data_IF_456610167046
#
_entry.id   IF_456610167046
#
_cell.length_a   1.000
_cell.length_b   1.000
_cell.length_c   1.000
_cell.angle_alpha   90.00
_cell.angle_beta   90.00
_cell.angle_gamma   90.00
#
_symmetry.space_group_name_H-M   'P 1'
#
loop_
_entity.id
_entity.type
_entity.pdbx_description
1 polymer ?
#
# COMPACT_ATOMS: atom_id res chain seq x y z
N UNK A 1 16.01 12.83 -0.68
CA UNK A 1 16.59 13.21 0.67
C UNK A 1 16.58 12.15 1.73
N UNK A 2 14.78 11.52 1.90
CA UNK A 2 14.63 11.03 2.63
C UNK A 2 14.95 9.42 2.66
N UNK A 3 15.10 9.63 1.13
CA UNK A 3 15.55 7.65 1.19
C UNK A 3 16.87 7.25 1.05
N UNK A 4 17.61 8.47 1.26
CA UNK A 4 18.93 8.29 1.16
C UNK A 4 18.89 8.09 3.00
N UNK A 5 18.37 8.37 3.41
CA UNK A 5 18.04 8.30 5.24
C UNK A 5 18.23 6.81 5.65
N UNK A 6 16.66 6.60 5.39
CA UNK A 6 16.59 5.01 5.01
C UNK A 6 18.12 3.84 4.69
N UNK A 7 18.92 4.21 3.78
CA UNK A 7 20.04 3.19 3.64
C UNK A 7 21.00 3.53 4.42
N UNK A 8 21.03 5.24 5.36
CA UNK A 8 21.80 5.17 6.10
C UNK A 8 22.04 4.69 7.78
N UNK A 9 20.23 4.16 7.70
CA UNK A 9 20.25 3.65 9.18
C UNK A 9 20.64 2.25 8.94
N UNK A 10 20.71 1.72 7.65
CA UNK A 10 20.73 -0.08 7.62
C UNK A 10 19.54 -0.89 8.03
N UNK A 11 18.41 -0.73 7.79
CA UNK A 11 17.37 -1.37 7.37
C UNK A 11 17.31 -2.74 6.82
N UNK A 12 16.89 -3.84 7.30
CA UNK A 12 16.54 -4.95 6.94
C UNK A 12 15.07 -4.75 6.09
N UNK A 13 14.38 -3.93 6.44
CA UNK A 13 12.57 -4.25 6.07
C UNK A 13 12.14 -2.81 6.09
N UNK A 14 11.09 -2.46 4.98
CA UNK A 14 10.18 -1.36 5.57
C UNK A 14 8.90 -2.11 5.67
N UNK A 15 7.80 -1.85 6.21
CA UNK A 15 6.74 -2.74 6.31
C UNK A 15 5.77 -1.48 6.28
N UNK A 16 5.00 -2.13 5.51
CA UNK A 16 3.63 -0.77 5.53
C UNK A 16 2.57 -1.20 5.37
N UNK A 17 1.51 -0.32 5.43
CA UNK A 17 -0.07 -0.68 5.29
C UNK A 17 -0.28 -0.97 3.83
N UNK A 18 -1.00 -1.96 3.21
CA UNK A 18 -1.35 -2.39 1.88
C UNK A 18 -2.99 -1.67 1.64
N UNK A 19 -3.58 -0.71 2.75
CA UNK A 19 -5.15 -0.64 2.67
C UNK A 19 -5.04 -0.23 1.40
N UNK A 20 -4.63 0.84 0.44
CA UNK A 20 -4.92 1.34 -0.56
C UNK A 20 -3.90 1.54 -1.60
N UNK A 21 -3.71 1.31 -2.98
CA UNK A 21 -2.61 2.01 -3.60
C UNK A 21 -1.79 2.85 -3.45
N UNK A 22 -2.13 3.98 -3.21
CA UNK A 22 -1.29 4.71 -3.04
C UNK A 22 0.19 4.48 -1.54
N UNK A 23 -0.60 4.15 -0.42
CA UNK A 23 0.15 3.63 0.60
C UNK A 23 1.24 2.64 -0.13
N UNK A 24 0.73 1.75 -1.12
CA UNK A 24 1.60 0.62 -1.38
C UNK A 24 2.89 1.27 -2.73
N UNK A 25 2.10 2.37 -3.15
CA UNK A 25 3.39 3.01 -3.75
C UNK A 25 4.56 3.72 -3.20
N UNK A 26 3.87 4.34 -2.40
CA UNK A 26 4.80 5.46 -1.57
C UNK A 26 6.14 4.31 -0.73
N UNK A 27 5.66 3.63 -0.29
CA UNK A 27 7.10 2.45 0.64
C UNK A 27 7.00 1.41 -0.30
N UNK A 28 7.11 1.38 -1.40
CA UNK A 28 7.49 0.61 -2.79
C UNK A 28 8.72 0.64 -3.35
N UNK A 29 8.56 1.81 -3.24
CA UNK A 29 9.47 3.11 -3.85
C UNK A 29 11.04 3.74 -2.45
N UNK A 30 10.84 3.12 -1.51
CA UNK A 30 11.79 3.06 -0.84
C UNK A 30 13.32 2.31 -1.32
N UNK A 31 14.36 2.36 -1.42
CA UNK A 31 15.28 2.11 -1.70
C UNK A 31 16.04 1.45 -0.97
N UNK A 32 17.14 0.80 -1.09
CA UNK A 32 18.53 0.29 -0.40
C UNK A 32 17.89 -0.41 1.44
N UNK A 33 16.76 -1.19 1.05
CA UNK A 33 16.66 -2.42 2.00
C UNK A 33 16.21 -3.47 0.93
N UNK A 34 16.52 -4.43 2.13
CA UNK A 34 16.38 -5.60 1.41
C UNK A 34 14.94 -6.26 1.02
N UNK A 35 14.05 -5.60 2.27
CA UNK A 35 12.71 -6.34 1.82
C UNK A 35 11.87 -5.33 1.99
N UNK A 36 10.77 -4.73 1.16
CA UNK A 36 9.48 -4.25 1.05
C UNK A 36 8.54 -4.55 1.67
N UNK A 37 7.74 -4.74 2.35
CA UNK A 37 6.52 -5.95 3.29
C UNK A 37 4.96 -5.20 3.20
N UNK A 38 4.20 -5.83 2.50
CA UNK A 38 2.69 -5.42 2.77
C UNK A 38 1.98 -6.16 3.80
N UNK A 39 1.74 -5.25 5.00
CA UNK A 39 0.49 -5.56 5.67
C UNK A 39 -1.24 -5.65 4.74
N UNK A 40 -1.29 -6.35 4.53
CA UNK A 40 -3.09 -6.69 4.17
C UNK A 40 -3.68 -6.29 5.30
N UNK A 41 -4.41 -5.16 5.72
CA UNK A 41 -5.63 -4.83 6.27
C UNK A 41 -6.53 -4.10 5.87
N UNK A 42 -7.64 -5.03 5.29
CA UNK A 42 -8.40 -4.41 4.29
C UNK A 42 -9.68 -3.56 5.23
N UNK A 43 -9.38 -3.75 6.31
CA UNK A 43 -10.25 -2.43 7.10
C UNK A 43 -9.31 -1.98 8.16
N UNK A 44 -10.14 -0.87 8.92
CA UNK A 44 -9.44 -0.08 10.44
C UNK A 44 -10.13 -0.66 11.14
N UNK A 45 -9.53 -1.68 11.85
CA UNK A 45 -9.91 -1.98 13.34
C UNK A 45 -11.54 -2.60 13.51
N UNK A 46 -11.82 -3.18 14.75
CA UNK A 46 -12.92 -4.42 15.38
C UNK A 46 -14.39 -4.06 14.04
N UNK A 47 -14.26 -2.64 13.71
CA UNK A 47 -15.53 -2.43 12.49
C UNK A 47 -16.34 -3.76 11.78
N UNK A 48 -15.10 -4.41 11.34
CA UNK A 48 -16.20 -5.59 10.55
C UNK A 48 -15.81 -6.93 10.76
N UNK A 49 -15.07 -6.68 12.22
CA UNK A 49 -15.47 -8.46 12.83
C UNK A 49 -16.36 -8.74 14.27
N UNK A 50 -17.48 -8.03 13.94
CA UNK A 50 -18.69 -8.56 14.34
C UNK A 50 -19.55 -8.61 13.96
N UNK A 51 -20.86 -9.66 14.95
CA UNK A 51 -21.77 -10.17 14.12
C UNK A 51 -22.75 -9.66 13.32
N UNK A 52 -22.51 -9.93 11.57
CA UNK A 52 -22.97 -9.07 10.75
C UNK A 52 -22.64 -8.47 9.78
N UNK A 53 -21.76 -8.23 10.53
CA UNK A 53 -20.30 -7.66 9.45
C UNK A 53 -19.86 -8.89 8.39
N UNK A 54 -19.28 -8.24 7.73
CA UNK A 54 -18.75 -9.19 6.01
C UNK A 54 -17.43 -8.71 5.84
N UNK A 55 -16.06 -9.04 6.66
CA UNK A 55 -14.86 -8.40 6.92
C UNK A 55 -14.63 -9.46 5.15
N UNK A 56 -14.98 -10.06 4.57
CA UNK A 56 -14.65 -11.08 2.85
C UNK A 56 -14.82 -9.93 2.50
N UNK A 57 -16.04 -9.34 2.00
CA UNK A 57 -16.18 -8.12 1.44
C UNK A 57 -15.30 -7.03 1.14
N UNK A 58 -15.22 -6.57 2.53
CA UNK A 58 -14.07 -5.22 2.97
C UNK A 58 -12.58 -5.99 2.05
N UNK A 59 -12.04 -6.87 2.50
CA UNK A 59 -10.95 -7.70 2.07
C UNK A 59 -10.87 -7.91 0.64
N UNK A 60 -12.27 -8.07 -0.56
CA UNK A 60 -11.78 -7.98 -1.98
C UNK A 60 -11.81 -6.66 -2.09
N UNK A 61 -12.52 -5.66 -1.96
CA UNK A 61 -12.65 -4.18 -2.00
C UNK A 61 -10.94 -3.97 -2.06
N UNK A 62 -10.24 -4.69 -0.45
CA UNK A 62 -9.10 -3.95 -0.31
C UNK A 62 -7.96 -4.47 -1.47
N UNK A 63 -8.10 -6.39 -1.94
CA UNK A 63 -7.78 -6.60 -2.74
C UNK A 63 -7.10 -6.31 -4.32
N UNK A 64 -8.46 -5.88 -4.42
CA UNK A 64 -8.18 -5.00 -6.15
C UNK A 64 -7.57 -3.95 -6.06
N UNK A 65 -7.55 -2.89 -5.06
CA UNK A 65 -6.72 -1.44 -5.03
C UNK A 65 -5.73 -2.15 -5.10
N UNK A 66 -5.40 -3.01 -3.96
CA UNK A 66 -3.80 -3.23 -3.85
C UNK A 66 -2.95 -4.11 -5.18
N UNK A 67 -3.41 -5.33 -5.77
CA UNK A 67 -3.43 -5.83 -6.09
C UNK A 67 -2.84 -5.15 -7.69
N UNK A 68 -3.66 -3.67 -8.27
CA UNK A 68 -3.18 -3.04 -9.15
C UNK A 68 -1.82 -2.32 -9.27
N UNK A 69 -1.58 -1.69 -7.70
CA UNK A 69 -0.61 -1.28 -7.17
C UNK A 69 0.76 -1.69 -7.30
N UNK A 70 0.58 -3.23 -6.76
CA UNK A 70 1.72 -4.08 -6.84
C UNK A 70 2.11 -4.73 -8.47
N UNK A 71 1.59 -4.74 -9.28
CA UNK A 71 1.73 -5.11 -10.80
C UNK A 71 2.74 -3.80 -10.95
N UNK A 72 2.90 -2.91 -10.57
CA UNK A 72 3.27 -1.25 -10.91
C UNK A 72 4.57 -1.09 -10.05
N UNK A 73 4.21 -1.76 -8.25
CA UNK A 73 5.14 -1.22 -8.01
C UNK A 73 5.41 -2.81 -6.63
N UNK A 74 6.22 -3.49 -7.40
CA UNK A 74 6.13 -4.74 -6.92
C UNK A 74 6.50 -5.05 -5.14
N UNK A 75 6.30 -5.29 -4.24
CA UNK A 75 6.58 -5.55 -2.99
C UNK A 75 7.01 -6.71 -2.67
N UNK A 76 8.38 -7.02 -1.69
CA UNK A 76 8.96 -8.43 -1.69
C UNK A 76 7.41 -9.89 -0.69
N UNK A 77 7.39 -9.27 -0.43
CA UNK A 77 6.32 -10.01 1.30
C UNK A 77 5.07 -9.13 1.09
N UNK A 78 3.86 -10.24 1.43
CA UNK A 78 2.62 -9.56 2.02
C UNK A 78 2.58 -10.95 3.19
N UNK A 79 1.64 -9.84 3.62
CA UNK A 79 0.65 -10.47 4.93
C UNK A 79 -0.37 -10.17 5.83
N UNK A 80 -1.18 -10.84 6.50
CA UNK A 80 -2.08 -10.51 7.27
C UNK A 80 -1.91 -9.59 8.35
N UNK A 81 -1.96 -8.44 8.42
CA UNK A 81 -1.77 -7.19 9.18
C UNK A 81 -2.51 -6.61 10.68
N UNK A 82 -3.70 -7.67 10.78
CA UNK A 82 -4.40 -7.26 11.71
C UNK A 82 -4.92 -8.09 12.92
N UNK A 83 -5.76 -8.41 13.66
CA UNK A 83 -5.87 -9.04 15.11
C UNK A 83 -5.96 -10.52 14.15
N UNK A 84 -5.30 -11.51 15.11
CA UNK A 84 -5.40 -12.93 14.36
C UNK A 84 -6.46 -13.12 14.59
N UNK A 85 -6.53 -13.24 16.28
CA UNK A 85 -7.52 -13.64 17.40
C UNK A 85 -9.07 -13.12 16.85
N UNK A 86 -9.32 -12.62 16.22
CA UNK A 86 -10.45 -11.99 15.64
C UNK A 86 -10.94 -12.60 14.10
N UNK A 87 -9.85 -12.24 13.54
CA UNK A 87 -10.05 -12.88 12.13
C UNK A 87 -10.21 -14.53 11.88
N UNK A 88 -9.85 -15.41 13.41
CA UNK A 88 -9.85 -17.01 13.46
C UNK A 88 -11.22 -16.99 13.79
N UNK A 89 -12.21 -16.22 14.10
CA UNK A 89 -13.79 -16.30 14.10
C UNK A 89 -14.45 -15.80 12.91
N UNK A 90 -13.84 -16.03 11.58
CA UNK A 90 -14.33 -15.68 10.57
C UNK A 90 -13.94 -16.38 9.75
N UNK A 91 -13.75 -17.69 9.57
CA UNK A 91 -13.42 -18.72 8.63
C UNK A 91 -13.12 -18.40 7.03
N UNK A 92 -14.16 -18.16 6.72
CA UNK A 92 -14.58 -17.14 5.22
C UNK A 92 -13.44 -16.48 5.15
N UNK A 93 -13.32 -15.77 6.01
CA UNK A 93 -12.40 -14.52 6.14
C UNK A 93 -10.48 -15.48 5.87
N UNK A 94 -10.41 -16.01 7.00
CA UNK A 94 -9.04 -16.77 6.92
C UNK A 94 -9.29 -17.60 5.21
N UNK A 95 -9.89 -17.94 4.70
CA UNK A 95 -9.86 -19.08 4.08
C UNK A 95 -9.30 -17.93 2.71
N UNK A 96 -10.17 -16.68 2.61
CA UNK A 96 -9.51 -15.48 1.67
C UNK A 96 -8.57 -15.37 1.78
N UNK A 97 -8.17 -14.43 2.65
CA UNK A 97 -6.75 -14.21 3.01
C UNK A 97 -5.67 -15.48 2.68
N UNK A 98 -5.66 -16.51 2.71
CA UNK A 98 -4.78 -17.85 2.02
C UNK A 98 -5.26 -17.49 0.47
N UNK A 99 -6.61 -17.36 -0.08
CA UNK A 99 -6.33 -17.06 -1.76
C UNK A 99 -5.59 -15.82 -1.98
N UNK A 100 -6.03 -14.71 -1.04
CA UNK A 100 -4.63 -13.32 -1.68
C UNK A 100 -3.51 -14.24 -1.79
N UNK A 101 -3.16 -14.33 -0.34
CA UNK A 101 -1.04 -14.95 -0.66
C UNK A 101 -1.30 -16.06 -1.67
N UNK A 102 -2.40 -16.82 -2.20
CA UNK A 102 -1.71 -17.36 -3.25
C UNK A 102 -1.72 -16.57 -4.62
N UNK A 103 -2.17 -16.19 -4.75
CA UNK A 103 -2.37 -14.91 -5.78
C UNK A 103 -1.85 -14.10 -6.06
N UNK A 104 -1.15 -13.85 -4.55
CA UNK A 104 0.57 -12.56 -4.43
C UNK A 104 1.55 -13.57 -5.08
N UNK A 105 1.79 -14.77 -4.77
CA UNK A 105 2.51 -15.98 -4.99
C UNK A 105 2.44 -15.57 -6.49
N UNK A 106 1.85 -15.96 -7.27
CA UNK A 106 1.70 -16.34 -8.87
C UNK A 106 1.40 -14.56 -9.27
N UNK A 107 1.44 -13.62 -8.94
CA UNK A 107 1.91 -12.37 -9.34
C UNK A 107 2.87 -12.18 -9.15
N UNK A 108 3.80 -12.60 -7.95
CA UNK A 108 5.80 -11.80 -7.65
C UNK A 108 6.18 -12.89 -8.65
N UNK A 109 6.32 -14.41 -8.65
CA UNK A 109 6.42 -15.02 -10.00
C UNK A 109 6.79 -15.09 -10.83
N UNK A 110 5.76 -13.91 -11.86
CA UNK A 110 5.16 -14.00 -12.72
C UNK A 110 5.75 -12.15 -13.23
N UNK A 111 5.85 -11.51 -12.29
CA UNK A 111 6.47 -10.35 -12.10
C UNK A 111 7.92 -9.92 -12.17
N UNK A 112 8.76 -11.04 -11.99
CA UNK A 112 10.04 -10.77 -11.33
C UNK A 112 10.93 -10.64 -12.79
N UNK A 113 11.63 -9.83 -13.09
CA UNK A 113 12.56 -9.89 -13.80
C UNK A 113 11.88 -8.85 -15.11
N UNK A 114 10.43 -8.97 -15.13
CA UNK A 114 9.79 -8.19 -16.39
C UNK A 114 9.49 -6.66 -16.11
N UNK A 115 9.90 -6.05 -17.31
CA UNK A 115 9.57 -4.49 -17.19
C UNK A 115 8.43 -4.04 -18.35
N UNK A 116 7.48 -3.91 -16.88
CA UNK A 116 6.28 -3.49 -17.68
C UNK A 116 6.38 -2.76 -19.11
N UNK A 117 5.67 -2.75 -19.83
CA UNK A 117 5.59 -1.67 -20.62
C UNK A 117 4.59 -0.39 -20.44
N UNK A 118 5.15 0.66 -20.53
CA UNK A 118 4.09 1.86 -20.17
C UNK A 118 3.89 2.35 -21.10
N UNK A 119 2.88 3.21 -21.04
CA UNK A 119 2.30 4.56 -22.60
C UNK A 119 3.32 5.78 -22.70
N UNK A 120 3.38 5.73 -21.33
CA UNK A 120 3.82 7.41 -20.70
C UNK A 120 4.51 7.03 -19.66
N UNK A 121 5.38 8.34 -19.76
CA UNK A 121 5.92 8.58 -18.22
C UNK A 121 5.26 9.60 -17.67
N UNK A 122 4.77 9.61 -16.57
CA UNK A 122 3.97 10.69 -15.39
C UNK A 122 5.38 10.72 -14.10
N UNK A 123 6.00 11.74 -13.99
CA UNK A 123 6.33 12.35 -12.31
C UNK A 123 5.56 12.96 -11.67
N UNK A 124 5.40 12.71 -10.36
CA UNK A 124 5.02 13.10 -9.56
C UNK A 124 5.87 13.98 -8.25
N UNK A 125 5.71 14.90 -8.64
CA UNK A 125 6.12 15.85 -7.49
C UNK A 125 6.04 15.78 -6.32
N UNK A 126 7.31 15.12 -5.23
CA UNK A 126 6.70 15.08 -3.55
C UNK A 126 7.57 16.27 -2.99
N UNK A 127 6.85 16.75 -2.06
CA UNK A 127 7.62 17.73 -1.45
C UNK A 127 7.44 16.89 0.13
N UNK A 128 7.82 16.24 -0.07
CA UNK A 128 7.54 15.36 1.75
C UNK A 128 8.24 16.68 2.73
N UNK A 129 9.27 17.33 2.77
CA UNK A 129 9.50 17.89 3.81
C UNK A 129 8.44 19.25 4.01
N UNK A 130 8.02 20.06 3.11
CA UNK A 130 6.77 20.48 3.40
C UNK A 130 5.50 20.11 3.62
N UNK A 131 4.99 18.84 2.83
CA UNK A 131 4.00 18.48 3.19
C UNK A 131 3.84 17.94 4.72
N UNK A 132 5.10 17.44 4.98
CA UNK A 132 5.38 16.65 7.15
C UNK A 132 4.74 18.13 7.87
N UNK A 133 5.88 19.29 7.51
CA UNK A 133 5.34 20.65 8.11
C UNK A 133 3.35 20.93 8.15
N UNK A 134 3.15 20.93 6.72
CA UNK A 134 2.05 21.40 6.15
C UNK A 134 0.91 20.19 7.28
N UNK A 135 1.19 18.82 6.90
CA UNK A 135 0.48 17.81 7.88
C UNK A 135 0.11 18.42 8.84
N UNK A 136 1.52 18.77 9.77
CA UNK A 136 1.07 19.13 11.29
C UNK A 136 0.41 19.62 11.58
N UNK A 137 1.06 21.13 10.83
CA UNK A 137 -0.74 22.14 10.69
C UNK A 137 -1.75 22.08 10.10
N UNK A 138 -2.18 21.17 9.36
CA UNK A 138 -3.26 20.81 9.27
C UNK A 138 -3.93 20.02 10.14
N UNK A 139 -3.33 18.76 11.04
CA UNK A 139 -4.01 17.88 11.99
C UNK A 139 -4.05 19.16 13.24
N UNK A 140 -3.67 20.10 13.06
CA UNK A 140 -3.67 20.94 14.32
C UNK A 140 -4.99 22.25 14.22
N UNK A 141 -5.16 21.95 13.06
CA UNK A 141 -6.68 22.89 12.80
C UNK A 141 -7.55 21.94 12.24
N UNK A 142 -7.48 20.61 12.53
CA UNK A 142 -8.70 19.86 12.13
C UNK A 142 -8.73 19.85 10.08
N UNK A 143 -8.25 20.10 9.62
CA UNK A 143 -8.53 19.88 7.84
C UNK A 143 -7.69 19.46 7.29
N UNK A 144 -7.17 18.51 8.00
CA UNK A 144 -6.19 17.47 7.60
C UNK A 144 -6.90 16.78 6.30
N UNK A 145 -8.28 16.35 6.49
CA UNK A 145 -8.70 15.37 5.67
C UNK A 145 -8.79 15.94 4.02
N UNK A 146 -9.43 16.87 4.29
CA UNK A 146 -9.79 18.27 3.02
C UNK A 146 -8.51 18.35 2.05
N UNK A 147 -7.53 17.86 2.49
CA UNK A 147 -6.29 18.62 1.92
C UNK A 147 -5.63 17.51 1.38
N UNK A 148 -5.74 16.81 2.49
CA UNK A 148 -4.27 15.16 1.65
C UNK A 148 -5.21 14.62 0.74
N UNK A 149 -6.48 14.31 0.89
CA UNK A 149 -7.47 13.52 -0.52
C UNK A 149 -6.73 13.84 -1.68
N UNK A 150 -6.45 15.06 -2.33
CA UNK A 150 -6.05 15.02 -3.57
C UNK A 150 -4.85 14.82 -3.66
N UNK A 151 -3.64 14.75 -3.26
CA UNK A 151 -2.21 14.05 -3.17
C UNK A 151 -2.68 12.56 -2.87
N UNK A 152 -2.98 11.87 -2.23
CA UNK A 152 -3.18 10.73 -2.13
C UNK A 152 -4.48 10.11 -3.25
N UNK A 153 -5.45 10.88 -3.27
CA UNK A 153 -6.47 10.65 -4.73
C UNK A 153 -5.31 10.32 -6.58
N UNK A 154 -4.73 10.91 -6.48
CA UNK A 154 -3.91 11.73 -7.79
C UNK A 154 -2.82 10.22 -7.49
N UNK A 155 -2.08 9.82 -6.41
CA UNK A 155 -1.64 8.80 -5.98
C UNK A 155 -2.22 7.14 -6.28
N UNK A 156 -3.55 7.14 -5.84
CA UNK A 156 -4.56 6.06 -6.05
C UNK A 156 -4.83 5.72 -7.44
N UNK A 157 -5.29 7.16 -8.44
CA UNK A 157 -5.64 7.14 -9.80
C UNK A 157 -4.67 6.95 -10.85
N UNK A 158 -3.51 6.85 -10.16
CA UNK A 158 -2.43 6.25 -11.51
C UNK A 158 -1.75 4.93 -11.02
N UNK A 159 -2.20 4.52 -9.81
CA UNK A 159 -1.99 3.10 -9.34
C UNK A 159 -3.02 2.39 -10.26
N UNK A 160 -2.02 1.50 -10.79
CA UNK A 160 -2.54 0.55 -11.86
C UNK A 160 -2.92 0.65 -13.34
N UNK A 161 -2.80 2.67 -13.78
CA UNK A 161 -2.82 2.79 -15.04
C UNK A 161 -1.42 2.31 -15.78
N UNK A 162 -1.66 2.34 -16.97
CA UNK A 162 -0.11 1.96 -18.20
C UNK A 162 0.45 3.34 -18.18
N UNK A 163 0.72 3.70 -17.01
CA UNK A 163 2.07 4.84 -17.09
C UNK A 163 2.87 4.22 -16.01
N UNK A 164 4.57 4.30 -16.51
CA UNK A 164 5.15 4.94 -15.87
C UNK A 164 5.55 5.80 -14.77
N UNK A 165 4.84 5.59 -13.42
CA UNK A 165 5.02 6.98 -12.29
C UNK A 165 6.21 6.87 -11.60
N UNK A 166 6.75 7.84 -11.76
CA UNK A 166 8.26 8.17 -10.43
C UNK A 166 7.69 9.17 -9.89
N UNK A 167 8.26 9.54 -8.71
CA UNK A 167 7.97 9.99 -7.69
C UNK A 167 9.33 11.21 -7.58
N UNK A 168 9.37 12.57 -7.77
CA UNK A 168 10.69 13.04 -7.51
C UNK A 168 10.42 13.92 -6.37
N UNK A 169 11.85 14.55 -5.55
CA UNK A 169 11.57 15.38 -4.51
C UNK A 169 12.75 16.85 -5.04
#
# INVERSE_FOLDING_TARGET
PFMDEFASIGLDAVVGSVGNGATLRLFSDIKNVKYTEGRFLPYFFPDTFHEGGDPVKEAKVNWVTARRAILRSPIQRIGYGGYLKLALQFPDFVQYIKEVCQEFRTLYDNIQGVTPYCVKRVAVLNCWGRMRSWGNHMVHHAIYYKQNYSYFGIIEALSGAPFDVSFIS
#
